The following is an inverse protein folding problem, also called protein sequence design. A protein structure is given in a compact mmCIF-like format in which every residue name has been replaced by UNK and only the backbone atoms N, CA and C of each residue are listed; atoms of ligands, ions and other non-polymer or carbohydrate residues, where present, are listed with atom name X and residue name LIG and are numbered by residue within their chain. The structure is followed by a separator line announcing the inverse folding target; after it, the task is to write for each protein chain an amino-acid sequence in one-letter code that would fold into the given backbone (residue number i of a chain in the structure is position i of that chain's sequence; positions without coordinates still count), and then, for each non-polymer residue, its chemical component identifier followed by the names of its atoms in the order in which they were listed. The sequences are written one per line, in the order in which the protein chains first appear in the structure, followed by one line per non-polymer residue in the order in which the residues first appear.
data_IF_653793703037
#
_entry.id   IF_653793703037
#
_cell.length_a   1.000
_cell.length_b   1.000
_cell.length_c   1.000
_cell.angle_alpha   90.00
_cell.angle_beta   90.00
_cell.angle_gamma   90.00
#
_symmetry.space_group_name_H-M   'P 1'
#
loop_
_entity.id
_entity.type
_entity.pdbx_description
1 polymer ?
#
# COMPACT_ATOMS: atom_id res chain seq x y z
N UNK A 1 9.49 10.81 7.04
CA UNK A 1 10.29 10.38 8.25
C UNK A 1 8.46 9.86 8.68
N UNK A 2 7.77 10.22 9.10
CA UNK A 2 6.33 9.64 9.88
C UNK A 2 5.91 8.31 8.74
N UNK A 3 6.06 9.11 7.67
CA UNK A 3 5.38 8.03 6.49
C UNK A 3 5.69 6.75 6.33
N UNK A 4 7.39 6.22 6.38
CA UNK A 4 8.27 5.66 6.34
C UNK A 4 7.78 5.06 7.46
N UNK A 5 7.48 5.30 8.90
CA UNK A 5 7.17 4.45 9.84
C UNK A 5 5.77 3.43 9.22
N UNK A 6 4.55 4.05 8.81
CA UNK A 6 3.64 3.61 8.43
C UNK A 6 3.97 2.72 7.25
N UNK A 7 4.42 2.96 6.63
CA UNK A 7 4.84 2.11 5.23
C UNK A 7 6.12 1.25 5.79
N UNK A 8 6.31 0.51 7.04
CA UNK A 8 7.11 -0.64 7.04
C UNK A 8 8.53 -1.34 6.15
N UNK A 9 8.74 0.21 5.63
CA UNK A 9 10.34 0.25 5.56
C UNK A 9 11.42 0.37 6.45
N UNK A 10 12.04 -0.06 7.33
CA UNK A 10 12.90 -0.60 7.62
C UNK A 10 13.95 -0.89 6.98
N UNK A 11 15.00 -0.81 6.28
CA UNK A 11 16.23 -1.79 5.88
C UNK A 11 16.96 -1.79 7.13
N UNK A 12 16.77 -3.31 7.55
CA UNK A 12 17.48 -3.92 8.56
C UNK A 12 19.05 -3.68 7.69
N UNK A 13 20.01 -2.96 7.98
CA UNK A 13 21.24 -3.30 8.06
C UNK A 13 21.38 -4.42 8.57
N UNK A 14 21.78 -5.93 7.90
CA UNK A 14 22.41 -6.95 8.25
C UNK A 14 23.86 -6.99 8.77
N UNK A 15 23.45 -7.03 10.86
CA UNK A 15 24.33 -7.36 11.17
C UNK A 15 24.71 -8.92 11.10
N UNK A 16 25.96 -9.45 10.58
CA UNK A 16 26.23 -11.01 10.72
C UNK A 16 26.07 -11.55 11.97
N UNK A 17 25.13 -12.76 12.10
CA UNK A 17 25.55 -13.75 13.02
C UNK A 17 24.84 -15.25 12.68
N UNK A 18 25.74 -16.66 12.60
CA UNK A 18 25.37 -17.59 12.37
C UNK A 18 25.12 -18.55 12.85
N UNK A 19 23.81 -19.23 12.22
CA UNK A 19 23.25 -20.43 13.52
C UNK A 19 22.46 -21.32 12.77
N UNK A 20 22.70 -22.28 12.01
CA UNK A 20 21.99 -23.68 11.68
C UNK A 20 21.13 -24.34 12.46
N UNK A 21 20.11 -24.47 12.31
CA UNK A 21 19.90 -26.03 12.34
C UNK A 21 18.46 -26.28 11.42
N UNK A 22 18.62 -27.19 10.19
CA UNK A 22 17.21 -27.49 9.51
C UNK A 22 16.43 -28.90 10.29
N UNK A 23 15.39 -28.79 9.89
CA UNK A 23 14.69 -30.16 10.09
C UNK A 23 13.72 -30.19 9.17
N UNK A 24 13.87 -30.94 7.70
CA UNK A 24 12.92 -31.61 7.44
C UNK A 24 11.60 -32.32 7.46
N UNK A 25 10.33 -32.62 7.00
CA UNK A 25 9.20 -33.55 7.69
C UNK A 25 9.32 -34.55 7.10
N UNK A 26 8.72 -35.61 7.37
CA UNK A 26 8.99 -36.85 7.36
C UNK A 26 7.52 -37.18 6.44
N UNK A 27 7.92 -38.06 5.39
CA UNK A 27 6.50 -38.67 4.29
C UNK A 27 5.92 -39.37 5.44
N UNK A 28 4.64 -39.68 4.72
CA UNK A 28 3.94 -41.12 5.36
C UNK A 28 3.13 -41.37 4.10
N UNK A 29 3.25 -42.62 2.96
CA UNK A 29 2.69 -43.51 1.99
C UNK A 29 1.70 -44.32 2.72
N UNK A 30 0.50 -44.26 2.39
CA UNK A 30 -0.61 -45.49 2.97
C UNK A 30 -0.60 -45.80 1.47
N UNK A 31 -1.15 -47.15 1.55
CA UNK A 31 -1.12 -47.31 -0.09
C UNK A 31 -2.97 -48.53 -0.19
N UNK A 32 -3.54 -48.40 -0.74
CA UNK A 32 -4.52 -49.02 -1.41
C UNK A 32 -5.56 -49.89 -0.89
N UNK A 33 -6.83 -49.97 -1.39
CA UNK A 33 -7.69 -50.93 -2.41
C UNK A 33 -9.09 -50.14 -2.54
N UNK A 34 -9.87 -50.47 -3.76
CA UNK A 34 -9.70 -50.99 -4.68
C UNK A 34 -11.46 -51.03 -4.87
N UNK A 35 -12.14 -50.56 -5.93
CA UNK A 35 -13.39 -51.03 -6.57
C UNK A 35 -13.44 -50.76 -7.82
N UNK A 36 -12.98 -51.12 -8.96
CA UNK A 36 -13.66 -50.80 -10.56
C UNK A 36 -14.99 -50.76 -10.63
N UNK A 37 -15.17 -49.49 -11.46
CA UNK A 37 -16.32 -49.43 -12.15
C UNK A 37 -16.31 -48.82 -13.65
N UNK A 38 -16.09 -49.45 -14.98
CA UNK A 38 -16.81 -49.03 -16.06
C UNK A 38 -16.73 -47.46 -16.14
N UNK A 39 -16.23 -47.03 -17.30
CA UNK A 39 -16.58 -45.70 -17.82
C UNK A 39 -17.21 -46.27 -19.47
N UNK A 40 -18.41 -45.33 -19.05
CA UNK A 40 -19.04 -45.51 -20.90
C UNK A 40 -18.24 -44.21 -21.34
N UNK A 41 -17.76 -44.03 -22.31
CA UNK A 41 -17.49 -42.89 -23.50
C UNK A 41 -18.83 -42.44 -23.25
N UNK A 42 -19.06 -41.33 -22.98
CA UNK A 42 -20.14 -39.83 -23.48
C UNK A 42 -19.17 -38.96 -24.22
N UNK A 43 -19.49 -38.82 -25.25
CA UNK A 43 -19.15 -38.27 -26.78
C UNK A 43 -19.84 -36.88 -26.71
N UNK A 44 -19.42 -36.05 -26.63
CA UNK A 44 -19.20 -34.43 -26.35
C UNK A 44 -18.57 -34.11 -28.02
N UNK A 45 -19.70 -34.08 -28.79
CA UNK A 45 -19.38 -33.49 -30.26
C UNK A 45 -18.59 -32.11 -29.81
N UNK A 46 -17.28 -32.24 -30.07
CA UNK A 46 -16.53 -30.88 -30.43
C UNK A 46 -17.07 -30.26 -31.59
N UNK A 47 -17.98 -29.29 -31.75
CA UNK A 47 -18.56 -28.94 -32.99
C UNK A 47 -17.07 -27.60 -33.72
N UNK A 48 -16.37 -28.67 -34.25
CA UNK A 48 -15.36 -28.17 -34.64
C UNK A 48 -15.44 -26.91 -35.91
N UNK A 49 -15.68 -25.79 -35.76
CA UNK A 49 -15.83 -24.86 -37.43
C UNK A 49 -14.99 -24.82 -38.05
N UNK A 50 -15.01 -25.51 -38.91
CA UNK A 50 -14.33 -25.52 -39.94
C UNK A 50 -13.66 -24.01 -41.14
N UNK A 51 -12.43 -24.60 -40.92
CA UNK A 51 -11.65 -22.78 -41.57
C UNK A 51 -11.54 -23.20 -43.13
N UNK A 52 -11.76 -23.84 -43.54
CA UNK A 52 -11.53 -24.47 -44.73
C UNK A 52 -12.34 -25.94 -45.34
N UNK A 53 -13.43 -25.65 -46.35
CA UNK A 53 -13.82 -26.99 -46.70
C UNK A 53 -13.35 -27.79 -47.44
N UNK A 54 -13.35 -29.61 -47.16
CA UNK A 54 -12.45 -30.29 -47.63
C UNK A 54 -12.54 -30.23 -49.72
N UNK A 55 -13.77 -29.31 -50.22
CA UNK A 55 -13.81 -29.10 -51.26
C UNK A 55 -12.83 -27.85 -51.61
N UNK A 56 -12.93 -27.23 -51.26
CA UNK A 56 -11.71 -26.26 -51.42
C UNK A 56 -10.32 -26.70 -51.32
N UNK A 57 -10.02 -27.19 -50.63
CA UNK A 57 -8.63 -28.49 -50.78
C UNK A 57 -8.96 -28.69 -52.04
N UNK A 58 -9.45 -29.73 -52.36
CA UNK A 58 -9.74 -30.54 -53.43
C UNK A 58 -9.64 -29.65 -55.22
N UNK A 59 -10.11 -28.50 -55.04
CA UNK A 59 -10.08 -27.75 -56.37
C UNK A 59 -8.48 -26.88 -56.21
N UNK A 60 -7.94 -26.96 -55.30
CA UNK A 60 -6.65 -26.24 -55.54
C UNK A 60 -5.60 -27.58 -55.97
N UNK A 61 -5.77 -28.57 -54.78
CA UNK A 61 -4.91 -29.76 -55.61
C UNK A 61 -4.83 -29.85 -57.61
N UNK A 62 -5.93 -29.98 -57.67
CA UNK A 62 -6.46 -30.19 -59.19
C UNK A 62 -5.77 -29.14 -59.77
N UNK A 63 -5.93 -27.84 -59.24
CA UNK A 63 -5.29 -26.54 -60.20
C UNK A 63 -3.82 -26.55 -60.26
N UNK A 64 -3.06 -27.41 -59.22
CA UNK A 64 -1.86 -27.33 -59.62
C UNK A 64 -0.60 -28.54 -60.35
N UNK A 65 -1.81 -29.82 -60.56
CA UNK A 65 -1.52 -30.97 -61.24
C UNK A 65 -3.37 -31.35 -62.39
N UNK A 66 -3.57 -31.46 -63.04
CA UNK A 66 -4.68 -32.22 -63.47
C UNK A 66 -4.69 -33.51 -63.42
N UNK A 67 -3.46 -34.00 -63.55
CA UNK A 67 -3.56 -35.50 -63.84
C UNK A 67 -3.17 -36.69 -62.53
N UNK A 68 -3.90 -36.12 -61.23
CA UNK A 68 -3.61 -36.90 -59.56
C UNK A 68 -4.95 -37.58 -59.77
N UNK A 69 -4.73 -38.82 -59.85
CA UNK A 69 -5.42 -39.58 -59.38
C UNK A 69 -6.50 -39.47 -57.95
N UNK A 70 -7.87 -39.31 -58.68
CA UNK A 70 -8.76 -38.95 -57.12
C UNK A 70 -8.63 -39.75 -55.96
N UNK A 71 -8.13 -41.19 -55.82
CA UNK A 71 -7.84 -41.73 -54.73
C UNK A 71 -6.46 -40.78 -53.78
N UNK A 72 -5.30 -40.44 -54.82
CA UNK A 72 -4.37 -39.48 -53.98
C UNK A 72 -5.08 -38.22 -53.62
N UNK A 73 -5.89 -37.81 -54.52
CA UNK A 73 -6.43 -36.56 -53.90
C UNK A 73 -7.21 -36.38 -52.48
N UNK A 74 -7.75 -37.24 -52.48
CA UNK A 74 -8.51 -37.63 -51.21
C UNK A 74 -7.89 -37.71 -50.10
N UNK A 75 -6.79 -39.30 -50.32
CA UNK A 75 -5.95 -39.22 -48.91
C UNK A 75 -4.86 -37.81 -49.01
N UNK A 76 -4.62 -36.91 -50.15
CA UNK A 76 -3.93 -35.57 -50.15
C UNK A 76 -4.79 -34.74 -49.13
N UNK A 77 -6.55 -34.79 -49.21
CA UNK A 77 -7.23 -33.62 -48.77
C UNK A 77 -7.10 -34.39 -47.65
N UNK A 78 -6.99 -35.59 -47.14
CA UNK A 78 -7.54 -36.02 -45.66
C UNK A 78 -6.33 -35.09 -44.98
N UNK A 79 -5.38 -35.95 -45.49
CA UNK A 79 -4.09 -35.39 -44.73
C UNK A 79 -3.76 -33.82 -44.21
N UNK A 80 -4.11 -32.95 -45.30
CA UNK A 80 -4.06 -31.49 -45.86
C UNK A 80 -5.04 -31.11 -44.42
N UNK A 81 -6.34 -31.64 -44.57
CA UNK A 81 -7.19 -31.35 -44.06
C UNK A 81 -7.07 -31.45 -42.29
N UNK A 82 -6.00 -32.76 -42.13
CA UNK A 82 -6.17 -32.81 -40.71
C UNK A 82 -4.43 -31.94 -40.16
N UNK A 83 -3.43 -32.24 -41.72
CA UNK A 83 -2.54 -31.34 -41.10
C UNK A 83 -2.58 -29.55 -40.79
N UNK A 84 -3.56 -28.64 -41.60
CA UNK A 84 -3.73 -27.97 -41.73
C UNK A 84 -5.05 -27.17 -40.72
N UNK A 85 -5.95 -28.48 -40.54
CA UNK A 85 -6.53 -27.94 -38.95
C UNK A 85 -5.99 -28.31 -37.72
N UNK A 86 -4.80 -29.14 -37.47
CA UNK A 86 -4.05 -29.10 -36.24
C UNK A 86 -3.41 -28.14 -36.43
N UNK A 87 -2.46 -27.91 -37.52
CA UNK A 87 -1.40 -26.56 -37.38
C UNK A 87 -2.60 -24.96 -37.03
N UNK A 88 -3.58 -25.31 -37.68
CA UNK A 88 -4.60 -24.04 -37.29
C UNK A 88 -5.18 -24.29 -35.86
N UNK A 89 -5.49 -24.94 -36.12
CA UNK A 89 -5.68 -25.55 -34.05
C UNK A 89 -4.40 -25.03 -33.25
N UNK A 90 -3.63 -25.58 -33.65
CA UNK A 90 -2.02 -25.13 -32.84
C UNK A 90 -1.98 -23.65 -33.39
N UNK A 91 -1.95 -22.83 -33.91
CA UNK A 91 -2.10 -21.49 -33.92
C UNK A 91 -3.32 -20.52 -33.34
N UNK A 92 -4.32 -21.23 -33.31
CA UNK A 92 -5.12 -20.71 -32.64
C UNK A 92 -5.02 -20.72 -31.09
N UNK A 93 -5.07 -21.96 -31.03
CA UNK A 93 -4.69 -22.32 -29.42
C UNK A 93 -3.08 -21.78 -28.98
N UNK A 94 -2.68 -21.19 -29.60
CA UNK A 94 -1.49 -20.27 -30.02
C UNK A 94 -1.86 -19.07 -29.74
N UNK A 95 -2.76 -18.71 -30.65
CA UNK A 95 -3.04 -17.44 -30.67
C UNK A 95 -3.92 -17.08 -29.47
N UNK A 96 -4.56 -17.99 -28.54
CA UNK A 96 -5.38 -17.52 -27.34
C UNK A 96 -4.79 -17.69 -26.73
N UNK A 97 -3.60 -18.78 -26.39
CA UNK A 97 -2.94 -18.89 -25.84
C UNK A 97 -2.27 -17.53 -25.38
N UNK A 98 -1.48 -16.92 -26.71
CA UNK A 98 -0.72 -15.41 -26.86
C UNK A 98 -1.77 -14.53 -26.45
N UNK A 99 -2.98 -14.70 -26.69
CA UNK A 99 -3.82 -13.05 -26.20
C UNK A 99 -4.39 -13.77 -24.68
N UNK A 100 -4.26 -14.96 -23.52
CA UNK A 100 -4.32 -15.21 -22.38
C UNK A 100 -3.20 -15.09 -21.68
N UNK A 101 -1.55 -15.02 -22.74
CA UNK A 101 -0.36 -14.91 -22.35
C UNK A 101 0.04 -13.78 -22.78
N UNK A 102 -0.47 -12.79 -22.79
CA UNK A 102 -0.36 -11.46 -22.62
C UNK A 102 -1.49 -10.76 -21.27
N UNK A 103 -2.08 -12.15 -20.78
CA UNK A 103 -2.17 -11.68 -19.23
C UNK A 103 -1.20 -12.39 -18.44
N UNK A 104 -0.92 -13.62 -18.91
CA UNK A 104 -0.13 -14.81 -17.67
C UNK A 104 1.31 -15.46 -18.47
N UNK A 105 2.04 -15.18 -18.92
CA UNK A 105 3.45 -15.29 -19.45
C UNK A 105 4.47 -14.23 -19.20
N UNK A 106 4.94 -14.13 -18.02
CA UNK A 106 6.47 -13.87 -17.25
C UNK A 106 7.01 -15.44 -17.42
N UNK A 107 7.84 -15.96 -17.81
CA UNK A 107 8.86 -16.34 -17.16
C UNK A 107 9.94 -15.95 -16.38
N UNK A 108 9.83 -16.59 -15.31
CA UNK A 108 10.94 -16.24 -13.91
C UNK A 108 10.70 -14.65 -13.39
N UNK A 109 9.42 -14.23 -13.56
CA UNK A 109 9.06 -12.29 -12.98
C UNK A 109 7.63 -12.69 -12.12
N UNK A 110 6.98 -14.02 -12.98
CA UNK A 110 5.77 -14.46 -12.54
C UNK A 110 5.14 -13.85 -11.01
N UNK A 111 5.65 -14.48 -9.78
CA UNK A 111 5.21 -14.33 -8.51
C UNK A 111 5.49 -13.05 -7.80
N UNK A 112 6.73 -12.37 -8.62
CA UNK A 112 7.40 -11.34 -7.75
C UNK A 112 6.37 -10.08 -8.73
N UNK A 113 6.07 -10.01 -9.63
CA UNK A 113 5.19 -8.89 -10.22
C UNK A 113 3.59 -9.31 -10.12
N UNK A 114 3.17 -10.27 -9.72
CA UNK A 114 1.45 -10.47 -9.31
C UNK A 114 1.71 -10.07 -7.76
N UNK A 115 2.86 -10.50 -7.07
CA UNK A 115 3.20 -9.88 -5.96
C UNK A 115 3.20 -8.48 -5.71
N UNK A 116 3.58 -7.62 -6.50
CA UNK A 116 4.47 -6.47 -6.46
C UNK A 116 3.15 -5.57 -6.57
N UNK A 117 2.49 -6.36 -7.69
CA UNK A 117 0.56 -5.43 -7.77
C UNK A 117 -0.13 -5.43 -6.65
N UNK A 118 -0.25 -6.71 -6.16
CA UNK A 118 -0.64 -7.49 -4.50
C UNK A 118 -0.18 -6.01 -4.01
N UNK A 119 1.09 -6.15 -3.55
CA UNK A 119 1.47 -5.64 -2.30
C UNK A 119 1.13 -3.96 -3.06
N UNK A 120 1.58 -3.08 -4.09
CA UNK A 120 0.90 -2.18 -4.35
C UNK A 120 -0.42 -1.50 -3.93
N UNK A 121 -1.71 -2.51 -4.84
CA UNK A 121 -2.82 -2.46 -4.27
C UNK A 121 -3.38 -2.36 -2.54
N UNK A 122 -2.43 -3.46 -1.99
CA UNK A 122 -2.53 -3.50 -0.25
C UNK A 122 -1.88 -2.06 0.50
N UNK A 123 -0.62 -1.85 -0.52
CA UNK A 123 -0.41 -0.23 0.17
C UNK A 123 -1.00 1.28 -0.05
N UNK A 124 -1.96 0.79 -1.00
CA UNK A 124 -2.94 2.32 -1.53
C UNK A 124 -4.27 2.14 -0.53
N UNK A 125 -4.53 0.29 0.03
CA UNK A 125 -5.73 0.54 0.56
C UNK A 125 -5.08 1.00 2.01
N UNK A 126 -4.14 0.47 2.50
CA UNK A 126 -3.57 0.86 4.02
C UNK A 126 -3.79 2.40 4.14
N UNK A 127 -3.10 2.86 3.50
CA UNK A 127 -2.86 4.37 2.89
C UNK A 127 -4.27 5.19 3.09
N UNK A 128 -5.08 4.61 2.43
CA UNK A 128 -6.43 5.07 2.75
C UNK A 128 -7.10 4.73 3.65
N UNK A 129 -7.14 3.69 4.36
CA UNK A 129 -6.93 2.99 5.98
C UNK A 129 -6.47 4.47 6.62
N UNK A 130 -5.12 4.65 6.78
CA UNK A 130 -4.71 5.89 7.51
C UNK A 130 -5.05 6.87 7.48
N UNK A 131 -5.53 7.46 5.89
CA UNK A 131 -6.26 8.85 6.03
C UNK A 131 -7.28 8.71 6.54
N UNK A 132 -8.31 7.57 6.72
CA UNK A 132 -9.30 8.36 7.37
C UNK A 132 -9.42 7.92 8.67
N UNK A 133 -8.45 7.05 9.40
CA UNK A 133 -8.40 7.19 11.04
C UNK A 133 -7.35 9.03 11.14
N UNK A 134 -6.83 9.25 10.62
CA UNK A 134 -6.28 10.62 10.53
C UNK A 134 -7.12 11.66 10.76
N UNK A 135 -8.21 11.88 9.10
CA UNK A 135 -8.84 12.45 9.40
C UNK A 135 -10.00 12.86 10.23
N UNK A 136 -10.29 11.44 11.27
CA UNK A 136 -10.96 12.14 12.28
C UNK A 136 -10.06 12.63 13.72
N UNK A 137 -9.14 12.86 13.92
CA UNK A 137 -8.77 13.40 14.57
C UNK A 137 -8.98 15.37 14.07
N UNK A 138 -8.80 15.35 12.59
CA UNK A 138 -9.06 16.39 12.12
C UNK A 138 -10.10 17.21 12.26
N UNK A 139 -11.66 16.19 11.85
CA UNK A 139 -13.20 16.25 12.41
C UNK A 139 -13.03 16.74 14.01
N UNK A 140 -12.66 16.14 14.70
CA UNK A 140 -12.57 16.40 16.27
C UNK A 140 -12.12 18.00 16.50
N UNK A 141 -10.91 18.38 15.77
CA UNK A 141 -10.19 19.55 16.80
C UNK A 141 -10.79 20.49 15.33
N UNK A 142 -12.07 20.37 14.49
CA UNK A 142 -12.86 21.13 13.96
C UNK A 142 -13.81 21.94 14.69
N UNK A 143 -14.33 20.77 15.43
CA UNK A 143 -15.32 20.52 16.26
C UNK A 143 -15.33 21.54 17.52
N UNK A 144 -13.51 21.48 18.15
CA UNK A 144 -12.85 22.39 19.35
C UNK A 144 -12.39 23.88 18.55
N UNK A 145 -12.73 24.31 17.22
CA UNK A 145 -12.48 25.90 16.69
C UNK A 145 -11.03 25.49 16.68
N UNK A 146 -10.03 24.59 16.66
CA UNK A 146 -8.76 24.92 16.39
C UNK A 146 -8.21 25.29 15.14
N UNK A 147 -8.78 25.91 14.30
CA UNK A 147 -8.45 26.21 12.68
C UNK A 147 -7.36 26.26 12.38
N UNK A 148 -6.04 27.15 13.24
CA UNK A 148 -4.89 27.25 12.39
C UNK A 148 -3.97 25.69 12.23
N UNK A 149 -4.71 24.90 13.39
CA UNK A 149 -3.66 23.19 13.92
C UNK A 149 -4.46 22.81 12.60
N UNK A 150 -6.04 23.02 12.57
CA UNK A 150 -6.27 21.84 11.80
C UNK A 150 -5.92 22.54 10.08
N UNK A 151 -6.30 23.27 9.43
CA UNK A 151 -5.23 23.96 8.44
C UNK A 151 -3.62 23.30 8.30
N UNK A 152 -3.20 23.33 9.25
CA UNK A 152 -1.52 22.68 9.21
C UNK A 152 -1.48 21.08 8.85
N UNK A 153 -2.70 20.32 9.65
CA UNK A 153 -2.62 19.11 9.88
C UNK A 153 -3.25 18.72 8.01
N UNK A 154 -4.28 19.18 7.82
CA UNK A 154 -5.09 18.74 6.58
C UNK A 154 -3.91 19.04 5.49
N UNK A 155 -2.93 20.20 6.22
CA UNK A 155 -2.27 19.99 4.12
C UNK A 155 -0.77 19.46 4.32
N UNK A 156 -0.43 19.06 5.86
CA UNK A 156 0.04 17.70 5.87
C UNK A 156 -0.03 16.75 5.58
N UNK A 157 -1.15 16.43 6.25
CA UNK A 157 -2.21 14.95 5.17
C UNK A 157 -2.11 14.94 3.73
N UNK A 158 -2.13 15.95 2.99
CA UNK A 158 -2.72 16.06 1.72
C UNK A 158 -1.16 15.50 1.10
N UNK A 159 -0.14 16.60 1.52
CA UNK A 159 1.18 16.38 1.04
C UNK A 159 1.96 15.09 1.43
N UNK A 160 1.82 14.49 1.96
CA UNK A 160 2.01 12.86 2.66
C UNK A 160 1.88 12.07 2.09
N UNK A 161 0.56 11.45 3.00
CA UNK A 161 -0.34 10.29 2.96
C UNK A 161 -0.75 10.41 1.36
N UNK A 162 -1.84 11.16 1.28
CA UNK A 162 -2.47 11.57 -0.33
C UNK A 162 -1.73 12.07 -1.13
N UNK A 163 -0.99 12.31 -1.16
CA UNK A 163 0.67 12.60 -2.42
C UNK A 163 1.28 11.02 -2.89
N UNK A 164 1.35 10.48 -1.34
CA UNK A 164 1.83 9.22 -1.42
C UNK A 164 1.14 7.62 -2.24
N UNK A 165 -0.47 7.99 -1.82
CA UNK A 165 -1.57 7.16 -2.53
C UNK A 165 -1.19 7.80 -3.71
N UNK A 166 -1.62 8.91 -4.29
CA UNK A 166 -1.57 9.17 -5.90
C UNK A 166 -0.18 8.95 -6.35
N UNK A 167 0.95 9.14 -5.77
CA UNK A 167 2.09 8.20 -6.50
C UNK A 167 2.44 6.96 -6.68
N UNK A 168 1.56 6.02 -6.30
CA UNK A 168 0.91 4.63 -6.22
C UNK A 168 0.36 3.95 -7.38
N UNK A 169 -0.63 5.05 -7.28
CA UNK A 169 -1.64 4.80 -8.33
C UNK A 169 -0.49 5.32 -9.87
N UNK A 170 -0.01 6.17 -9.72
CA UNK A 170 1.02 6.84 -11.39
C UNK A 170 1.90 5.54 -11.48
N UNK A 171 2.63 4.80 -10.28
CA UNK A 171 3.77 3.92 -10.82
C UNK A 171 3.04 2.53 -11.01
N UNK A 172 1.46 2.49 -10.61
CA UNK A 172 1.12 1.42 -11.15
C UNK A 172 0.55 1.28 -12.88
N UNK A 173 0.10 2.80 -13.13
CA UNK A 173 -0.34 3.34 -15.04
C UNK A 173 0.90 3.30 -15.50
N UNK A 174 2.15 3.88 -15.02
CA UNK A 174 3.54 4.07 -15.38
C UNK A 174 4.63 3.55 -15.04
N UNK A 175 5.20 2.45 -16.07
CA UNK A 175 6.21 1.63 -15.67
C UNK A 175 7.54 2.58 -15.30
N UNK A 176 7.50 3.24 -16.20
CA UNK A 176 8.64 4.73 -16.23
C UNK A 176 8.84 5.47 -14.79
N UNK A 177 7.73 5.28 -14.08
CA UNK A 177 7.68 5.80 -12.17
C UNK A 177 8.09 4.88 -11.70
N UNK A 178 7.66 3.55 -11.61
CA UNK A 178 8.61 2.40 -10.78
C UNK A 178 9.73 2.49 -10.42
N UNK A 179 10.55 3.17 -11.39
CA UNK A 179 12.10 2.96 -10.87
C UNK A 179 12.57 4.41 -10.01
N UNK A 180 11.40 5.24 -10.00
CA UNK A 180 11.86 6.39 -8.75
C UNK A 180 11.47 5.60 -7.25
N UNK A 181 12.56 6.03 -6.41
CA UNK A 181 13.03 5.67 -5.06
C UNK A 181 12.19 6.55 -4.11
N UNK A 182 11.00 6.55 -3.46
CA UNK A 182 10.25 7.38 -2.63
C UNK A 182 9.37 8.76 -3.68
N UNK A 183 9.27 9.54 -3.03
CA UNK A 183 7.87 10.61 -3.23
C UNK A 183 8.35 11.26 -4.88
N UNK A 184 6.99 11.52 -5.49
CA UNK A 184 7.57 12.26 -7.10
C UNK A 184 7.31 13.87 -6.64
N UNK A 185 7.95 14.73 -7.19
CA UNK A 185 7.99 15.94 -7.07
C UNK A 185 6.62 16.30 -7.97
N UNK A 186 5.96 17.56 -7.94
CA UNK A 186 5.01 17.86 -8.48
C UNK A 186 5.55 18.00 -10.04
N UNK A 187 6.38 18.62 -10.54
CA UNK A 187 6.84 18.53 -11.69
C UNK A 187 7.15 17.12 -12.30
N UNK A 188 7.69 16.38 -11.68
CA UNK A 188 7.73 15.09 -12.03
C UNK A 188 6.06 14.17 -12.38
N UNK A 189 5.43 14.08 -11.20
CA UNK A 189 3.85 14.08 -11.45
C UNK A 189 3.88 14.56 -12.92
N UNK A 190 3.10 15.84 -12.85
CA UNK A 190 3.10 16.19 -13.86
C UNK A 190 3.24 16.02 -15.65
N UNK A 191 4.80 15.33 -15.92
CA UNK A 191 5.66 15.20 -16.52
C UNK A 191 5.26 13.50 -16.67
N UNK A 192 4.97 13.11 -15.94
CA UNK A 192 4.57 11.49 -16.12
C UNK A 192 2.69 11.72 -16.34
N UNK A 193 1.95 12.33 -15.75
CA UNK A 193 0.55 12.40 -16.59
C UNK A 193 -0.16 13.11 -17.65
N UNK A 194 1.05 14.19 -18.73
CA UNK A 194 0.87 14.74 -19.49
C UNK A 194 1.27 14.02 -20.68
N UNK A 195 2.22 12.53 -20.40
CA UNK A 195 2.13 11.91 -21.27
C UNK A 195 1.72 10.76 -21.49
N UNK A 196 0.57 10.65 -20.34
CA UNK A 196 -0.35 9.64 -20.21
C UNK A 196 -1.92 9.79 -21.79
N UNK A 197 -2.36 8.75 -22.14
CA UNK A 197 -3.57 8.85 -22.90
C UNK A 197 -4.97 8.92 -22.12
N UNK A 198 -5.70 9.47 -22.66
CA UNK A 198 -6.76 9.63 -21.47
C UNK A 198 -7.93 8.16 -21.65
N UNK A 199 -8.54 7.78 -20.11
CA UNK A 199 -8.50 8.47 -19.36
C UNK A 199 -7.89 8.63 -18.35
N UNK A 200 -6.55 8.37 -18.66
CA UNK A 200 -5.45 8.73 -17.18
C UNK A 200 -5.37 9.63 -16.88
N UNK A 201 -4.92 10.62 -18.04
CA UNK A 201 -4.82 11.61 -17.84
C UNK A 201 -6.04 12.77 -17.43
N UNK A 202 -7.48 12.80 -17.71
CA UNK A 202 -8.01 13.34 -16.94
C UNK A 202 -7.93 13.00 -15.68
N UNK A 203 -8.17 11.78 -14.96
CA UNK A 203 -8.67 11.51 -13.55
C UNK A 203 -7.27 11.93 -12.99
N UNK A 204 -6.07 11.36 -13.25
CA UNK A 204 -4.99 12.41 -12.18
C UNK A 204 -4.42 13.55 -12.37
N UNK A 205 -4.67 14.22 -13.42
CA UNK A 205 -4.81 15.54 -13.69
C UNK A 205 -5.40 16.51 -12.12
N UNK A 206 -6.85 15.78 -12.10
CA UNK A 206 -7.44 16.20 -11.58
C UNK A 206 -7.09 15.32 -9.91
N UNK A 207 -6.73 14.70 -9.65
CA UNK A 207 -5.96 14.18 -8.56
C UNK A 207 -4.79 15.18 -7.78
N UNK A 208 -3.99 15.43 -9.10
CA UNK A 208 -2.54 15.83 -8.62
C UNK A 208 -3.03 17.62 -8.25
N UNK A 209 -3.74 17.92 -9.02
CA UNK A 209 -4.38 19.96 -8.67
C UNK A 209 -5.22 19.43 -7.31
N UNK A 210 -5.66 18.60 -6.89
CA UNK A 210 -6.14 18.27 -5.54
C UNK A 210 -5.32 18.25 -4.50
N UNK A 211 -3.84 18.04 -4.73
CA UNK A 211 -3.11 17.80 -3.89
C UNK A 211 -2.28 19.58 -3.29
N UNK A 212 -2.66 20.33 -4.10
CA UNK A 212 -2.36 21.85 -3.91
C UNK A 212 -3.77 22.03 -2.64
N UNK A 213 -4.94 21.23 -2.87
CA UNK A 213 -6.07 21.92 -2.07
C UNK A 213 -5.51 21.86 -0.42
N UNK A 214 -6.97 22.43 0.00
CA UNK A 214 -6.66 22.74 2.00
C UNK A 214 -7.97 21.34 2.25
N UNK A 215 -8.71 20.85 1.55
CA UNK A 215 -9.10 20.00 1.89
C UNK A 215 -9.22 18.18 2.06
N UNK A 216 -8.90 17.58 3.06
CA UNK A 216 -8.58 16.08 2.92
C UNK A 216 -9.75 15.11 2.09
N UNK A 217 -10.96 15.45 2.63
CA UNK A 217 -12.04 14.78 2.18
C UNK A 217 -11.98 15.11 0.62
N UNK A 218 -12.02 16.23 0.03
CA UNK A 218 -11.94 16.62 -1.48
C UNK A 218 -11.30 15.55 -1.96
N UNK A 219 -9.76 15.37 -1.64
CA UNK A 219 -8.72 15.12 -2.14
C UNK A 219 -8.93 13.56 -1.99
N UNK A 220 -8.85 12.87 -0.74
CA UNK A 220 -9.45 11.47 -0.99
C UNK A 220 -10.20 10.68 -2.00
N UNK A 221 -11.13 11.45 -2.10
CA UNK A 221 -12.68 11.48 -2.54
C UNK A 221 -11.96 11.18 -4.40
N UNK A 222 -11.19 12.16 -4.74
CA UNK A 222 -10.58 11.90 -6.36
C UNK A 222 -9.28 10.81 -6.23
N UNK A 223 -8.79 10.69 -5.06
CA UNK A 223 -8.09 9.52 -5.34
C UNK A 223 -8.76 8.16 -5.16
N UNK A 224 -10.00 8.25 -4.36
CA UNK A 224 -10.63 6.97 -4.80
C UNK A 224 -11.63 6.71 -5.76
N UNK A 225 -11.99 7.96 -6.52
CA UNK A 225 -12.56 7.86 -7.94
C UNK A 225 -11.47 7.54 -9.06
N UNK A 226 -10.23 7.80 -8.66
CA UNK A 226 -9.28 7.56 -9.58
C UNK A 226 -8.84 5.75 -9.52
N UNK A 227 -8.63 5.75 -8.19
CA UNK A 227 -8.13 4.20 -8.30
C UNK A 227 -9.44 3.16 -8.80
N UNK A 228 -10.20 3.55 -8.26
CA UNK A 228 -12.09 3.00 -8.99
C UNK A 228 -11.70 2.97 -10.75
N UNK A 229 -12.04 4.15 -11.39
CA UNK A 229 -11.81 3.97 -12.68
C UNK A 229 -10.71 3.75 -13.33
N UNK A 230 -9.30 3.65 -12.67
CA UNK A 230 -8.10 3.42 -13.57
C UNK A 230 -7.19 2.29 -13.16
N UNK A 231 -7.51 1.56 -12.01
CA UNK A 231 -7.22 0.23 -11.26
C UNK A 231 -7.86 -0.71 -10.88
N UNK A 232 -9.52 -0.39 -11.01
CA UNK A 232 -10.43 -1.24 -10.47
C UNK A 232 -10.37 -1.61 -8.93
N UNK A 233 -9.95 -0.80 -8.38
CA UNK A 233 -9.27 -0.98 -7.28
C UNK A 233 -10.59 -0.43 -5.90
N UNK A 234 -12.16 -1.11 -5.78
CA UNK A 234 -12.90 -0.38 -4.94
C UNK A 234 -12.49 -0.27 -3.59
N UNK A 235 -12.23 0.87 -3.29
CA UNK A 235 -11.58 1.48 -2.07
C UNK A 235 -12.90 1.89 -0.91
N UNK A 236 -13.44 0.52 -0.30
CA UNK A 236 -13.98 0.87 0.56
C UNK A 236 -13.59 2.20 2.63
N UNK A 237 -14.62 2.61 2.86
CA UNK A 237 -14.51 2.93 4.06
C UNK A 237 -14.48 1.66 5.12
N UNK A 238 -13.19 1.64 5.68
CA UNK A 238 -13.09 0.71 6.68
C UNK A 238 -14.19 0.45 7.61
N UNK A 239 -14.82 -0.62 7.84
CA UNK A 239 -15.50 -0.96 8.72
C UNK A 239 -14.86 -0.97 10.53
N UNK A 240 -15.91 -0.62 11.55
CA UNK A 240 -15.08 -0.40 12.93
C UNK A 240 -14.87 -1.29 13.49
N UNK A 241 -14.66 -2.83 12.84
CA UNK A 241 -13.80 -3.80 12.96
C UNK A 241 -12.29 -3.24 12.45
N UNK A 242 -11.98 -2.97 10.93
CA UNK A 242 -11.09 -2.64 10.53
C UNK A 242 -10.16 -1.43 11.23
N UNK A 243 -10.68 -0.29 11.36
CA UNK A 243 -10.57 0.48 11.78
C UNK A 243 -10.24 0.43 13.37
N UNK A 244 -10.29 -0.21 14.43
CA UNK A 244 -9.83 -0.83 15.66
C UNK A 244 -8.35 -1.30 15.47
N UNK A 245 -8.55 -1.91 14.25
CA UNK A 245 -7.16 -3.29 14.25
C UNK A 245 -6.34 -2.42 13.75
N UNK A 246 -6.45 -1.51 12.46
CA UNK A 246 -5.42 -0.09 11.66
C UNK A 246 -4.88 0.63 12.89
N UNK A 247 -6.09 1.05 13.76
CA UNK A 247 -5.82 1.94 15.16
C UNK A 247 -4.72 1.43 16.05
N UNK A 248 -4.57 -0.42 16.36
CA UNK A 248 -3.93 -0.96 17.32
C UNK A 248 -2.85 -1.06 16.50
N UNK A 249 -2.86 -1.59 14.82
CA UNK A 249 -1.38 -1.52 14.45
C UNK A 249 -0.51 -0.02 14.66
N UNK A 250 -1.16 1.10 14.57
CA UNK A 250 -0.24 2.41 14.23
C UNK A 250 -0.15 2.50 15.97
N UNK A 251 -0.90 2.31 16.86
CA UNK A 251 -0.30 2.28 18.47
C UNK A 251 0.63 1.58 18.96
N UNK A 252 1.03 0.59 18.43
CA UNK A 252 2.10 -1.09 18.28
C UNK A 252 3.42 -0.33 17.82
N UNK A 253 2.87 0.23 16.55
CA UNK A 253 4.59 0.71 15.72
C UNK A 253 4.85 2.09 16.55
N UNK A 254 4.08 2.65 16.65
CA UNK A 254 4.51 3.73 17.22
C UNK A 254 5.20 3.85 18.46
N UNK A 255 4.76 2.92 19.71
CA UNK A 255 5.63 2.17 20.48
C UNK A 255 6.46 1.82 20.53
N UNK A 256 6.42 0.90 20.04
CA UNK A 256 7.61 0.15 19.23
C UNK A 256 9.07 1.30 18.88
N UNK A 257 8.54 2.06 18.10
CA UNK A 257 9.43 3.11 17.46
C UNK A 257 9.64 3.80 18.32
N UNK A 258 9.46 4.81 19.31
CA UNK A 258 9.48 5.42 20.40
C UNK A 258 10.38 4.67 22.03
N UNK A 259 10.33 3.35 21.84
CA UNK A 259 11.02 2.56 22.86
C UNK A 259 12.55 2.56 22.26
N UNK A 260 12.84 2.67 21.31
CA UNK A 260 14.12 2.50 20.43
C UNK A 260 14.69 3.79 19.90
N UNK A 261 13.80 4.72 20.24
CA UNK A 261 14.24 6.19 20.05
C UNK A 261 15.10 7.11 20.37
N UNK A 262 16.39 7.90 20.40
CA UNK A 262 17.07 8.64 20.83
C UNK A 262 17.14 10.43 20.36
N UNK A 263 16.56 10.50 19.53
CA UNK A 263 16.31 11.94 18.97
C UNK A 263 15.69 12.26 19.93
N UNK A 264 15.48 13.33 20.25
CA UNK A 264 14.52 14.15 22.01
C UNK A 264 13.29 14.58 20.42
N UNK A 265 13.64 15.24 19.34
CA UNK A 265 12.67 15.89 18.62
C UNK A 265 11.46 14.56 18.34
N UNK A 266 12.33 13.65 17.38
CA UNK A 266 11.49 12.48 17.80
C UNK A 266 10.71 11.73 18.65
N UNK A 267 11.56 11.38 19.89
CA UNK A 267 11.05 10.91 21.20
C UNK A 267 9.66 12.21 21.41
N UNK A 268 10.01 13.84 21.47
CA UNK A 268 9.06 14.27 21.81
C UNK A 268 7.32 14.52 20.79
N UNK A 269 7.77 14.27 19.52
CA UNK A 269 7.01 14.14 18.53
C UNK A 269 6.16 12.88 18.70
N UNK A 270 6.56 11.58 18.74
CA UNK A 270 5.72 10.34 19.33
C UNK A 270 5.14 10.51 20.14
N UNK A 271 5.88 10.65 21.21
CA UNK A 271 5.31 10.85 22.57
C UNK A 271 3.80 11.99 22.97
N UNK A 272 3.78 13.13 22.17
CA UNK A 272 2.71 13.69 22.13
C UNK A 272 1.85 13.37 21.05
N UNK A 273 2.12 12.17 19.90
CA UNK A 273 0.75 11.57 18.91
C UNK A 273 0.31 10.36 19.72
N UNK A 274 0.72 9.64 20.63
CA UNK A 274 0.34 8.79 21.99
C UNK A 274 -0.21 9.44 22.87
N UNK A 275 -0.02 10.63 23.70
CA UNK A 275 -0.87 11.59 24.22
C UNK A 275 -2.38 12.16 24.02
N UNK A 276 -1.59 12.29 22.51
CA UNK A 276 -3.31 12.93 21.83
C UNK A 276 -4.20 11.83 21.41
N UNK A 277 -3.76 10.22 21.46
CA UNK A 277 -4.26 9.13 20.87
C UNK A 277 -4.82 8.75 22.65
N UNK A 278 -4.05 8.77 23.78
CA UNK A 278 -4.76 8.51 24.72
C UNK A 278 -5.94 9.57 24.96
N UNK A 279 -5.65 11.09 25.51
CA UNK A 279 -6.66 11.72 25.86
C UNK A 279 -7.93 11.65 25.00
N UNK A 280 -7.85 11.86 23.79
CA UNK A 280 -8.75 11.78 22.72
C UNK A 280 -9.01 10.72 21.85
N UNK A 281 -9.88 9.57 22.74
CA UNK A 281 -10.50 8.55 22.56
C UNK A 281 -10.11 7.56 21.74
N UNK A 282 -8.90 7.33 21.52
CA UNK A 282 -8.08 6.60 20.68
C UNK A 282 -8.18 7.28 19.18
N UNK A 283 -7.86 8.54 18.78
CA UNK A 283 -7.66 9.46 17.33
C UNK A 283 -6.38 9.83 17.58
N UNK A 284 -6.02 9.35 16.14
CA UNK A 284 -4.48 9.85 15.95
C UNK A 284 -4.32 10.93 14.88
N UNK A 285 -3.36 12.00 15.28
CA UNK A 285 -3.17 13.22 14.35
C UNK A 285 -1.58 12.62 13.87
N UNK A 286 -2.05 12.78 12.30
CA UNK A 286 -0.73 12.74 11.85
C UNK A 286 -0.02 14.42 11.24
N UNK A 287 0.90 14.93 11.63
CA UNK A 287 1.63 16.14 12.32
C UNK A 287 2.65 16.00 11.62
N UNK A 288 3.31 17.36 10.89
CA UNK A 288 4.78 17.69 10.68
C UNK A 288 5.17 17.92 11.64
N UNK A 289 6.51 18.21 12.17
CA UNK A 289 7.44 18.67 13.50
C UNK A 289 6.78 19.76 14.25
N UNK A 290 6.50 20.91 12.81
CA UNK A 290 6.47 22.00 13.16
C UNK A 290 4.61 22.42 14.23
N UNK A 291 3.80 21.42 14.09
CA UNK A 291 2.60 21.39 14.93
C UNK A 291 3.03 21.08 16.30
N UNK A 292 3.79 20.42 16.41
CA UNK A 292 4.29 19.90 17.70
C UNK A 292 3.83 21.46 18.96
N UNK A 293 4.63 22.36 19.29
CA UNK A 293 3.91 23.38 19.61
C UNK A 293 2.57 23.45 19.85
N UNK A 294 1.88 23.93 18.52
CA UNK A 294 0.51 24.03 18.99
C UNK A 294 -0.57 22.65 18.98
N UNK A 295 0.04 21.66 19.06
CA UNK A 295 -0.11 20.09 20.09
C UNK A 295 -0.12 20.55 21.34
N UNK A 296 1.18 20.61 21.54
CA UNK A 296 1.27 20.71 23.34
C UNK A 296 0.03 21.59 24.02
N UNK A 297 0.05 23.14 23.31
CA UNK A 297 -0.56 23.97 23.59
C UNK A 297 -2.10 23.20 23.86
N UNK A 298 -2.42 22.36 22.77
CA UNK A 298 -3.93 22.19 22.46
C UNK A 298 -4.33 20.83 23.78
N UNK A 299 -2.93 20.42 24.00
CA UNK A 299 -3.21 18.93 24.81
C UNK A 299 -3.34 19.73 26.18
N UNK A 300 -2.64 21.17 26.20
CA UNK A 300 -2.50 21.70 28.00
C UNK A 300 -3.75 21.38 28.63
N UNK A 301 -5.03 21.39 27.80
CA UNK A 301 -6.20 21.96 28.44
C UNK A 301 -6.53 20.87 28.93
N UNK A 302 -6.24 19.62 28.83
CA UNK A 302 -6.57 18.32 29.53
C UNK A 302 -5.50 17.91 30.18
N UNK A 303 -4.01 18.18 30.54
CA UNK A 303 -3.04 17.55 30.78
C UNK A 303 -2.65 18.29 32.32
N UNK A 304 -2.17 17.53 33.27
CA UNK A 304 -1.82 18.53 34.59
C UNK A 304 -0.29 19.26 34.51
N UNK A 305 -0.53 20.26 35.26
CA UNK A 305 0.41 21.31 34.96
C UNK A 305 2.23 20.76 34.80
N UNK A 306 1.93 20.03 35.97
CA UNK A 306 3.34 19.36 36.02
C UNK A 306 3.71 18.63 34.19
N UNK A 307 3.14 18.14 33.72
CA UNK A 307 3.05 16.98 32.82
C UNK A 307 3.31 18.73 31.27
N UNK A 308 2.53 19.29 31.53
CA UNK A 308 2.69 20.27 30.26
C UNK A 308 3.91 21.32 30.47
N UNK A 309 4.07 21.52 31.62
CA UNK A 309 5.67 22.00 31.89
C UNK A 309 6.60 21.39 31.29
N UNK A 310 6.94 20.01 31.82
CA UNK A 310 8.00 19.00 30.70
C UNK A 310 7.85 19.46 29.53
N UNK A 311 6.62 19.14 29.15
CA UNK A 311 6.41 18.94 27.53
C UNK A 311 7.12 20.09 26.63
N UNK A 312 6.76 21.52 27.70
CA UNK A 312 7.60 22.72 27.14
C UNK A 312 8.98 22.79 27.50
N UNK A 313 9.21 22.31 28.47
CA UNK A 313 10.73 22.42 28.87
C UNK A 313 11.41 21.51 27.46
N UNK A 314 10.83 20.34 26.68
CA UNK A 314 11.29 19.61 26.34
C UNK A 314 11.02 20.33 24.33
N UNK A 315 10.18 21.04 24.38
CA UNK A 315 9.89 21.86 23.22
C UNK A 315 11.25 22.55 23.10
N UNK A 316 11.80 22.94 24.12
CA UNK A 316 12.45 24.62 24.05
C UNK A 316 13.72 24.05 23.82
N UNK A 317 14.16 22.77 24.45
CA UNK A 317 15.02 21.79 24.44
C UNK A 317 15.36 21.79 22.63
N UNK A 318 14.33 20.83 22.35
CA UNK A 318 14.19 20.96 20.47
C UNK A 318 14.61 21.96 20.15
N UNK A 319 13.68 23.10 19.73
CA UNK A 319 14.03 24.27 19.57
C UNK A 319 15.54 24.66 19.59
N UNK A 320 16.11 24.61 20.99
CA UNK A 320 17.52 25.32 20.86
C UNK A 320 18.39 24.28 20.13
N UNK A 321 18.68 23.12 20.19
CA UNK A 321 19.15 21.96 19.46
C UNK A 321 19.06 22.45 18.04
N UNK A 322 18.07 22.53 17.52
CA UNK A 322 17.56 23.10 15.99
C UNK A 322 18.47 24.47 15.09
N UNK A 323 18.58 25.20 15.97
CA UNK A 323 18.82 26.44 16.00
C UNK A 323 20.31 27.10 16.12
N UNK A 324 20.95 26.34 17.06
CA UNK A 324 22.24 27.02 17.75
C UNK A 324 23.49 25.47 17.70
N UNK A 325 22.77 24.24 16.85
CA UNK A 325 23.59 23.35 16.53
C UNK A 325 24.22 22.76 17.93
N UNK A 326 24.30 23.69 19.34
CA UNK A 326 25.16 23.69 20.63
C UNK A 326 24.12 23.81 21.51
N UNK A 327 23.81 22.56 22.13
CA UNK A 327 22.98 22.27 23.08
C UNK A 327 23.61 22.87 24.65
N UNK A 328 23.43 24.46 24.57
CA UNK A 328 24.05 25.19 25.60
C UNK A 328 22.99 24.53 26.64
N UNK A 329 21.78 24.06 26.86
CA UNK A 329 21.23 23.65 28.09
C UNK A 329 21.22 22.09 27.80
N UNK A 330 21.92 21.28 28.10
CA UNK A 330 21.80 19.74 28.51
C UNK A 330 20.38 19.44 29.72
N UNK A 331 19.28 18.64 28.38
CA UNK A 331 18.16 18.19 29.16
C UNK A 331 18.96 17.07 30.04
N UNK A 332 18.29 16.90 31.16
CA UNK A 332 18.86 15.51 31.24
C UNK A 332 18.32 14.05 30.64
N UNK A 333 19.10 13.23 30.92
CA UNK A 333 18.70 11.76 30.20
C UNK A 333 17.04 11.47 30.61
N UNK A 334 17.01 12.09 32.22
CA UNK A 334 16.02 11.40 32.65
C UNK A 334 14.72 12.05 32.50
N UNK A 335 14.53 13.55 32.05
CA UNK A 335 13.96 14.34 31.52
C UNK A 335 13.55 13.33 30.50
N UNK A 336 13.98 13.29 29.30
CA UNK A 336 13.83 12.79 28.20
C UNK A 336 13.22 11.22 28.16
N UNK A 337 13.70 10.32 29.41
CA UNK A 337 13.37 9.15 29.88
C UNK A 337 12.05 9.35 30.30
N UNK A 338 11.70 10.40 30.82
CA UNK A 338 10.36 10.84 31.13
C UNK A 338 9.05 10.86 30.44
N UNK A 339 9.44 11.61 29.09
CA UNK A 339 8.75 12.26 28.10
C UNK A 339 8.62 10.88 27.34
N UNK A 340 9.33 10.05 27.11
CA UNK A 340 9.57 8.69 26.37
C UNK A 340 8.48 7.20 27.28
N UNK A 341 8.28 7.53 28.88
CA UNK A 341 7.86 6.59 29.73
C UNK A 341 5.95 7.02 29.13
N UNK A 342 5.87 8.52 29.39
CA UNK A 342 4.82 9.27 29.74
C UNK A 342 3.90 9.13 28.42
N UNK A 343 4.79 8.81 27.23
CA UNK A 343 3.97 8.42 25.62
C UNK A 343 3.91 7.10 25.40
N UNK A 344 4.65 6.32 26.08
CA UNK A 344 4.09 4.94 26.05
C UNK A 344 3.32 3.96 27.14
N UNK A 345 3.29 5.02 28.00
CA UNK A 345 1.55 4.97 28.88
C UNK A 345 0.60 5.80 28.46
N UNK A 346 0.48 6.84 27.81
CA UNK A 346 -0.22 7.35 27.59
C UNK A 346 -2.08 6.76 28.10
N UNK A 347 -2.39 5.67 27.86
CA UNK A 347 -3.57 5.01 27.78
C UNK A 347 -3.88 4.92 29.13
N UNK A 348 -2.51 4.07 29.78
CA UNK A 348 -3.14 3.56 31.46
C UNK A 348 -2.89 4.96 32.14
N UNK A 349 -2.14 6.26 31.78
CA UNK A 349 -2.07 7.56 32.47
C UNK A 349 -3.49 7.95 32.59
N UNK A 350 -4.54 7.63 32.23
CA UNK A 350 -5.71 8.55 32.24
C UNK A 350 -6.45 8.28 33.72
N UNK A 351 -6.25 7.60 34.47
CA UNK A 351 -6.26 7.25 35.91
C UNK A 351 -5.34 8.81 36.16
N UNK A 352 -5.55 9.75 36.10
CA UNK A 352 -4.52 10.97 36.91
C UNK A 352 -4.47 11.15 37.65
N UNK A 353 -4.61 10.14 38.91
CA UNK A 353 -4.04 10.27 39.90
C UNK A 353 -2.54 9.76 40.87
N UNK A 354 -2.21 8.70 39.96
CA UNK A 354 -0.69 8.06 40.17
C UNK A 354 0.40 8.72 40.08
N UNK A 355 0.89 9.48 38.96
CA UNK A 355 1.92 9.99 38.66
C UNK A 355 2.17 11.51 39.07
N UNK A 356 1.01 11.62 39.98
CA UNK A 356 1.55 13.23 40.50
C UNK A 356 2.72 13.09 41.73
N UNK A 357 2.45 11.91 42.53
CA UNK A 357 2.94 11.45 43.77
C UNK A 357 4.45 11.11 43.77
N UNK A 358 5.07 10.73 42.54
CA UNK A 358 6.16 10.52 41.92
C UNK A 358 7.17 11.27 42.24
N UNK A 359 6.70 12.70 41.97
CA UNK A 359 7.57 13.77 41.76
C UNK A 359 7.62 14.91 43.01
N UNK A 360 7.18 14.04 44.11
CA UNK A 360 7.36 14.74 45.41
C UNK A 360 8.36 13.78 46.22
N UNK A 361 8.97 12.75 46.10
CA UNK A 361 9.71 11.91 46.60
C UNK A 361 11.04 11.72 45.87
N UNK A 362 11.72 12.54 45.19
CA UNK A 362 13.04 12.63 45.11
C UNK A 362 14.03 14.27 44.82
#
# INVERSE_FOLDING_TARGET
MYAAVLQGNIALASASSKGATAKKPVAAAGKRKGASKVVEESNSNQETIPFVSKDEIKSQIRSINEEVPDEIIDLLTDNLYNIKSRQYLDLFVQRVKESFVLKDNETSSDTTRKSEIKNVQESIKQLRGNICIFSRAIEHLTTENETALVETLQRHLIRSLCADMCDNIIRELDTSASSKTGQLSIEERNKIIQKMSEPNRSHLSKVNESLNGKNVETTLSRLEDAANELLQLSLKRPTKKNEKDLTLDIREKLKAKLTDEQDPAMILHLAITLLFYGIHAGRFVHAPGKAVPSLIKYLSKSLPNNINQRLQEMQEYVIQQSTTGTSSTQLSNEKIEFIKKLGLNAKENMSLTALANDAHES
#
